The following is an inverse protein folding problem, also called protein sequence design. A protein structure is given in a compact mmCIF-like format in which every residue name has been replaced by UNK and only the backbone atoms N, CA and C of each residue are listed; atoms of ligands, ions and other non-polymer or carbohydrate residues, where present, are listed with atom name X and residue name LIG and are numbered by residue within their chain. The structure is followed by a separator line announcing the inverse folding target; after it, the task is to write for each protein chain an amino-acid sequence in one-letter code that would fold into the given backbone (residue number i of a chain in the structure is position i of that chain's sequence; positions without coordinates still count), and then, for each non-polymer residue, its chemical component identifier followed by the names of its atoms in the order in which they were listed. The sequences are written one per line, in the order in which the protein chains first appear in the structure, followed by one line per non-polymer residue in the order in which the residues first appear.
data_IF_581459459366
#
_entry.id   IF_581459459366
#
_cell.length_a   1.000
_cell.length_b   1.000
_cell.length_c   1.000
_cell.angle_alpha   90.00
_cell.angle_beta   90.00
_cell.angle_gamma   90.00
#
_symmetry.space_group_name_H-M   'P 1'
#
loop_
_entity.id
_entity.type
_entity.pdbx_description
1 polymer ?
#
# COMPACT_ATOMS: atom_id res chain seq x y z
N UNK A 1 2.33 -17.79 -14.86
CA UNK A 1 1.48 -16.73 -14.86
C UNK A 1 2.26 -15.55 -14.67
N UNK A 2 2.62 -14.34 -15.13
CA UNK A 2 3.51 -13.18 -14.31
C UNK A 2 2.72 -12.09 -13.64
N UNK A 3 3.65 -11.80 -12.76
CA UNK A 3 2.45 -11.06 -11.53
C UNK A 3 2.16 -9.59 -12.36
N UNK A 4 1.07 -8.91 -11.84
CA UNK A 4 0.83 -7.33 -12.78
C UNK A 4 2.12 -6.53 -12.77
N UNK A 5 2.53 -5.39 -13.99
CA UNK A 5 3.17 -5.21 -14.08
C UNK A 5 4.89 -5.60 -13.64
N UNK A 6 4.99 -7.06 -13.87
CA UNK A 6 6.07 -7.45 -13.71
C UNK A 6 7.31 -6.94 -15.02
N UNK A 7 6.82 -6.51 -15.87
CA UNK A 7 7.87 -5.59 -16.91
C UNK A 7 7.90 -4.47 -17.24
N UNK A 8 7.53 -3.54 -16.05
CA UNK A 8 7.60 -2.06 -15.90
C UNK A 8 8.80 -1.92 -15.72
N UNK A 9 8.88 -0.54 -16.59
CA UNK A 9 10.20 0.18 -16.52
C UNK A 9 10.12 1.94 -15.67
N UNK A 10 9.14 1.82 -15.56
CA UNK A 10 8.73 3.28 -14.40
C UNK A 10 8.91 3.50 -13.08
N UNK A 11 10.08 4.46 -13.11
CA UNK A 11 10.95 4.70 -12.19
C UNK A 11 9.75 4.92 -10.71
N UNK A 12 10.38 4.69 -9.54
CA UNK A 12 9.50 4.49 -8.43
C UNK A 12 9.27 5.52 -8.19
N UNK A 13 10.09 6.76 -8.01
CA UNK A 13 9.91 8.17 -8.11
C UNK A 13 8.39 8.98 -8.83
N UNK A 14 8.40 8.77 -9.68
CA UNK A 14 7.44 8.74 -11.15
C UNK A 14 6.46 8.16 -10.03
N UNK A 15 6.31 6.76 -9.58
CA UNK A 15 5.10 5.93 -9.46
C UNK A 15 4.56 7.03 -7.71
N UNK A 16 5.61 7.15 -7.14
CA UNK A 16 4.95 7.89 -6.03
C UNK A 16 4.44 9.16 -5.98
N UNK A 17 5.23 10.00 -7.15
CA UNK A 17 4.23 10.98 -7.16
C UNK A 17 3.08 11.02 -8.02
N UNK A 18 2.68 9.83 -8.55
CA UNK A 18 1.68 9.79 -8.91
C UNK A 18 0.51 9.47 -7.91
N UNK A 19 0.99 8.23 -6.79
CA UNK A 19 -0.12 8.32 -5.27
C UNK A 19 -0.65 9.61 -4.90
N UNK A 20 0.83 10.33 -4.32
CA UNK A 20 0.78 11.36 -4.20
C UNK A 20 -0.34 12.28 -4.53
N UNK A 21 -0.30 12.50 -5.75
CA UNK A 21 -1.26 12.81 -6.69
C UNK A 21 -2.74 12.74 -6.35
N UNK A 22 -3.25 11.34 -6.98
CA UNK A 22 -4.38 10.69 -6.06
C UNK A 22 -4.32 10.71 -4.71
N UNK A 23 -3.70 10.91 -3.92
CA UNK A 23 -4.21 10.80 -2.44
C UNK A 23 -4.65 12.22 -2.00
N UNK A 24 -3.70 13.44 -2.66
CA UNK A 24 -4.35 14.67 -2.27
C UNK A 24 -5.42 15.45 -3.08
N UNK A 25 -5.57 14.54 -4.21
CA UNK A 25 -6.91 15.05 -4.46
C UNK A 25 -8.30 14.34 -4.11
N UNK A 26 -8.05 13.44 -3.25
CA UNK A 26 -9.17 12.65 -2.54
C UNK A 26 -9.28 12.99 -1.19
N UNK A 27 -8.44 13.98 -0.42
CA UNK A 27 -8.26 14.42 0.43
C UNK A 27 -7.51 14.15 1.59
N UNK A 28 -6.17 13.61 1.38
CA UNK A 28 -5.24 13.48 2.09
C UNK A 28 -4.49 14.62 2.48
N UNK A 29 -4.46 15.19 3.71
CA UNK A 29 -3.48 16.33 4.27
C UNK A 29 -2.66 16.28 4.38
N UNK A 30 -1.52 14.76 4.19
CA UNK A 30 -0.13 15.03 4.68
C UNK A 30 0.02 13.54 4.17
N UNK A 31 1.44 13.44 3.80
CA UNK A 31 1.89 12.35 3.06
C UNK A 31 3.80 12.33 3.51
N UNK A 32 3.61 11.13 4.27
CA UNK A 32 5.19 10.62 4.42
C UNK A 32 5.58 9.55 3.46
N UNK A 33 7.37 9.93 2.93
CA UNK A 33 7.70 8.71 2.29
C UNK A 33 8.61 8.04 3.24
N UNK A 34 9.05 6.68 3.42
CA UNK A 34 9.95 6.34 4.53
C UNK A 34 11.25 6.23 3.58
N UNK A 35 12.63 5.86 3.48
CA UNK A 35 13.48 5.53 2.93
C UNK A 35 14.40 5.15 3.54
N UNK A 36 15.00 4.11 2.83
CA UNK A 36 16.11 2.89 3.41
C UNK A 36 17.09 2.64 1.92
N UNK A 37 18.44 3.13 2.20
CA UNK A 37 19.58 3.69 1.78
C UNK A 37 18.97 3.97 0.10
N UNK A 38 18.26 4.98 0.16
CA UNK A 38 17.81 6.00 -0.97
C UNK A 38 16.56 5.31 -1.69
N UNK A 39 16.04 4.14 -1.55
CA UNK A 39 15.07 3.51 -2.06
C UNK A 39 13.52 4.08 -1.17
N UNK A 40 12.43 3.77 -1.89
CA UNK A 40 11.26 4.04 -1.01
C UNK A 40 10.70 2.98 -0.38
N UNK A 41 10.72 3.12 0.94
CA UNK A 41 10.33 1.50 1.55
C UNK A 41 8.76 1.89 2.27
N UNK A 42 8.39 2.93 2.25
CA UNK A 42 6.86 2.92 3.03
C UNK A 42 6.46 4.38 2.52
N UNK A 43 5.16 4.41 2.59
CA UNK A 43 4.41 5.63 2.24
C UNK A 43 3.46 5.66 3.26
N UNK A 44 3.15 6.83 3.97
CA UNK A 44 2.22 6.90 4.99
C UNK A 44 1.45 8.53 4.59
N UNK A 45 0.06 8.31 5.11
CA UNK A 45 -0.70 9.94 4.62
C UNK A 45 -2.16 9.63 5.82
N UNK A 46 -2.38 10.83 6.00
CA UNK A 46 -3.36 11.65 6.63
C UNK A 46 -4.62 11.78 6.05
N UNK A 47 -5.76 11.72 6.90
CA UNK A 47 -7.33 12.09 6.42
C UNK A 47 -7.70 12.49 7.49
N UNK A 48 -8.88 13.51 7.30
CA UNK A 48 -9.37 14.20 8.08
C UNK A 48 -10.82 13.18 8.14
N UNK A 49 -11.41 12.59 9.28
CA UNK A 49 -12.33 12.07 9.28
C UNK A 49 -13.58 12.52 10.27
N UNK A 50 -15.10 11.96 10.71
CA UNK A 50 -15.69 12.68 11.56
C UNK A 50 -15.27 12.16 12.88
N UNK A 51 -14.53 11.30 13.37
CA UNK A 51 -13.77 10.92 14.54
C UNK A 51 -12.17 11.79 14.44
N UNK A 52 -12.02 12.68 13.43
CA UNK A 52 -10.84 13.30 14.05
C UNK A 52 -9.90 12.71 13.17
N UNK A 53 -8.97 13.18 12.74
CA UNK A 53 -7.53 12.91 12.15
C UNK A 53 -6.97 11.83 12.12
N UNK A 54 -6.54 10.65 11.24
CA UNK A 54 -6.39 9.72 10.90
C UNK A 54 -4.63 9.43 10.50
N UNK A 55 -3.82 8.23 10.34
CA UNK A 55 -2.82 7.80 9.58
C UNK A 55 -3.65 6.93 9.16
N UNK A 56 -3.22 6.56 7.68
CA UNK A 56 -3.15 5.34 7.24
C UNK A 56 -1.68 4.55 6.40
N UNK A 57 -1.23 3.49 6.48
CA UNK A 57 -0.10 2.97 6.74
C UNK A 57 -0.33 2.47 5.43
N UNK A 58 0.55 2.49 4.11
CA UNK A 58 0.51 1.74 2.97
C UNK A 58 1.16 0.68 3.12
N UNK A 59 0.13 -0.89 2.65
CA UNK A 59 0.95 -2.16 2.88
C UNK A 59 2.07 -2.39 1.65
N UNK A 60 2.65 -1.80 1.52
CA UNK A 60 4.29 -2.11 0.77
C UNK A 60 5.31 -3.11 1.24
N UNK A 61 5.75 -3.79 0.12
CA UNK A 61 6.13 -5.17 1.14
C UNK A 61 7.21 -5.60 -0.29
N UNK A 62 8.26 -4.86 -0.35
CA UNK A 62 9.22 -5.31 -1.99
C UNK A 62 9.79 -6.91 -1.62
N UNK A 63 10.19 -6.90 -0.31
CA UNK A 63 10.35 -8.13 -0.56
C UNK A 63 9.52 -9.38 -1.21
N UNK A 64 8.40 -9.53 -0.68
CA UNK A 64 7.83 -10.45 -0.69
C UNK A 64 7.11 -10.37 -2.23
N UNK A 65 7.48 -9.12 -2.92
CA UNK A 65 7.23 -9.17 -4.90
C UNK A 65 8.80 -10.06 -4.95
N UNK A 66 9.64 -9.72 -4.24
CA UNK A 66 11.14 -10.06 -5.13
C UNK A 66 10.82 -11.44 -5.22
N UNK A 67 10.26 -12.36 -4.15
CA UNK A 67 9.74 -13.84 -3.99
C UNK A 67 9.00 -14.33 -4.82
N UNK A 68 7.86 -13.91 -5.37
CA UNK A 68 7.24 -13.71 -6.53
C UNK A 68 8.22 -14.31 -7.83
N UNK A 69 9.02 -12.86 -8.03
CA UNK A 69 9.54 -12.85 -8.91
C UNK A 69 10.72 -14.10 -9.07
N UNK A 70 11.36 -13.75 -8.14
CA UNK A 70 12.20 -15.09 -8.12
C UNK A 70 11.63 -16.45 -8.39
N UNK A 71 10.35 -16.85 -8.11
CA UNK A 71 10.06 -17.96 -8.27
C UNK A 71 9.18 -17.73 -9.72
N UNK A 72 8.57 -17.15 -9.91
CA UNK A 72 7.95 -17.17 -11.71
C UNK A 72 9.24 -17.25 -12.08
N UNK A 73 10.36 -16.54 -12.41
CA UNK A 73 11.52 -16.77 -13.39
C UNK A 73 11.77 -18.46 -13.16
N UNK A 74 11.28 -18.82 -12.74
CA UNK A 74 11.65 -20.54 -12.73
C UNK A 74 11.00 -21.21 -14.06
N UNK A 75 9.97 -20.42 -14.51
CA UNK A 75 9.36 -20.91 -15.62
C UNK A 75 9.06 -20.03 -16.74
N UNK A 76 9.91 -19.02 -16.53
CA UNK A 76 10.21 -17.63 -17.44
C UNK A 76 11.27 -17.25 -17.35
N UNK A 77 12.53 -17.94 -17.99
CA UNK A 77 13.91 -16.73 -17.54
C UNK A 77 14.09 -14.86 -18.09
N UNK A 78 12.93 -14.77 -18.61
CA UNK A 78 12.78 -13.11 -19.22
C UNK A 78 12.22 -12.23 -17.91
N UNK A 79 11.51 -13.00 -16.99
CA UNK A 79 11.45 -12.30 -15.79
C UNK A 79 12.75 -11.76 -15.23
N UNK A 80 12.69 -10.08 -14.91
CA UNK A 80 14.02 -9.29 -13.91
C UNK A 80 13.98 -9.78 -12.40
N UNK A 81 14.22 -10.82 -11.81
CA UNK A 81 14.00 -10.82 -10.23
C UNK A 81 15.33 -10.18 -10.01
N UNK A 82 15.22 -8.72 -9.81
CA UNK A 82 16.52 -8.09 -8.82
C UNK A 82 15.46 -7.06 -7.69
N UNK A 83 15.97 -6.96 -6.80
CA UNK A 83 15.42 -5.93 -5.90
C UNK A 83 15.08 -4.53 -6.53
N UNK A 84 15.66 -3.94 -7.38
CA UNK A 84 14.73 -2.71 -8.16
C UNK A 84 13.98 -3.16 -9.36
N UNK A 85 14.02 -4.29 -9.52
CA UNK A 85 13.09 -4.42 -10.48
C UNK A 85 11.78 -4.80 -9.62
N UNK A 86 11.83 -5.79 -8.18
CA UNK A 86 11.16 -5.69 -7.49
C UNK A 86 9.98 -4.49 -6.73
N UNK A 87 11.07 -3.27 -6.38
CA UNK A 87 10.69 -2.55 -5.95
C UNK A 87 9.41 -1.44 -6.83
N UNK A 88 10.23 -1.50 -8.10
CA UNK A 88 9.14 -0.72 -9.28
C UNK A 88 8.04 -1.51 -9.28
N UNK A 89 7.82 -2.85 -8.99
CA UNK A 89 6.46 -3.82 -9.42
C UNK A 89 5.45 -3.27 -8.38
N UNK A 90 6.34 -3.51 -7.34
CA UNK A 90 5.37 -3.71 -5.92
C UNK A 90 4.96 -1.89 -5.94
N UNK A 91 5.42 -0.80 -6.14
CA UNK A 91 5.06 0.41 -6.60
C UNK A 91 3.77 0.49 -7.54
N UNK A 92 4.60 0.11 -8.64
CA UNK A 92 3.10 0.42 -9.59
C UNK A 92 1.95 -0.60 -8.84
N UNK A 93 2.08 -1.68 -8.52
CA UNK A 93 0.61 -2.73 -8.07
C UNK A 93 0.16 -1.60 -7.43
N UNK A 94 0.54 -1.36 -6.22
CA UNK A 94 0.04 -0.34 -4.98
C UNK A 94 -0.49 1.05 -5.73
N UNK A 95 0.00 1.42 -6.57
CA UNK A 95 -0.05 3.09 -7.33
C UNK A 95 -1.57 2.13 -8.38
N UNK A 96 -1.72 1.08 -9.05
CA UNK A 96 -3.27 0.78 -9.79
C UNK A 96 -4.12 0.41 -8.58
N UNK A 97 -3.80 0.02 -7.04
CA UNK A 97 -4.78 -0.34 -6.43
C UNK A 97 -5.42 0.77 -5.93
N UNK A 98 -5.11 1.59 -5.68
CA UNK A 98 -5.20 3.06 -4.85
C UNK A 98 -5.89 3.81 -6.23
N UNK A 99 -5.55 3.53 -7.73
CA UNK A 99 -6.53 4.34 -8.44
C UNK A 99 -7.50 3.77 -8.48
N UNK A 100 -8.24 2.29 -8.71
CA UNK A 100 -9.26 1.67 -8.28
C UNK A 100 -10.12 1.92 -7.35
N UNK A 101 -9.36 2.42 -5.90
CA UNK A 101 -9.86 2.57 -4.91
C UNK A 101 -10.67 3.78 -5.13
N UNK A 102 -9.86 5.26 -5.43
CA UNK A 102 -9.91 6.61 -5.45
C UNK A 102 -11.58 6.78 -6.14
N UNK A 103 -11.56 5.66 -7.73
CA UNK A 103 -12.60 5.34 -8.63
C UNK A 103 -13.63 4.95 -7.31
N UNK A 104 -13.47 4.41 -6.57
CA UNK A 104 -14.96 3.57 -5.81
C UNK A 104 -15.18 4.73 -5.26
N UNK A 105 -14.55 5.34 -4.65
CA UNK A 105 -14.39 6.86 -3.67
C UNK A 105 -15.81 7.71 -4.31
N UNK A 106 -15.24 8.15 -5.87
CA UNK A 106 -15.60 8.74 -6.22
C UNK A 106 -17.29 8.67 -6.58
N UNK A 107 -17.44 7.38 -6.60
CA UNK A 107 -19.18 7.26 -6.50
C UNK A 107 -20.07 7.43 -5.30
N UNK A 108 -19.24 7.57 -4.21
CA UNK A 108 -19.65 7.83 -3.02
C UNK A 108 -20.30 6.33 -1.78
N UNK A 109 -19.90 5.24 -2.75
CA UNK A 109 -20.75 4.17 -2.34
C UNK A 109 -20.05 3.80 -0.73
N UNK A 110 -18.57 4.64 -0.45
CA UNK A 110 -17.85 4.02 0.30
C UNK A 110 -16.86 5.35 1.00
N UNK A 111 -16.65 5.24 2.28
CA UNK A 111 -15.59 6.81 2.75
C UNK A 111 -13.99 6.33 2.85
N UNK A 112 -13.46 7.34 2.87
CA UNK A 112 -11.88 6.60 2.55
C UNK A 112 -11.49 5.91 3.53
N UNK A 113 -11.68 6.34 5.09
CA UNK A 113 -11.64 5.50 6.42
C UNK A 113 -12.02 4.11 6.04
N UNK A 114 -13.53 4.02 5.17
CA UNK A 114 -13.69 2.56 4.48
C UNK A 114 -12.63 1.74 4.36
N UNK A 115 -12.85 2.17 2.93
CA UNK A 115 -11.86 1.67 1.92
C UNK A 115 -10.15 1.23 2.81
N UNK A 116 -9.83 1.85 3.17
CA UNK A 116 -8.43 1.59 4.39
C UNK A 116 -8.45 1.32 5.53
N UNK A 117 -9.36 0.84 6.18
CA UNK A 117 -9.89 0.50 7.88
C UNK A 117 -8.40 -0.28 7.85
N UNK A 118 -7.87 -1.84 7.25
CA UNK A 118 -7.19 -2.50 7.94
C UNK A 118 -5.90 -1.79 7.94
N UNK A 119 -5.66 -0.62 7.38
CA UNK A 119 -4.05 -0.02 7.35
C UNK A 119 -4.29 1.44 8.11
N UNK A 120 -5.67 2.09 8.75
CA UNK A 120 -5.51 2.72 10.20
C UNK A 120 -4.61 2.44 10.72
N UNK A 121 -3.66 3.73 11.15
CA UNK A 121 -2.89 3.51 12.12
C UNK A 121 -3.30 3.48 13.90
N UNK A 122 -2.91 2.94 14.93
CA UNK A 122 -3.29 3.61 16.50
C UNK A 122 -2.45 4.13 16.82
N UNK A 123 -2.04 5.27 18.08
CA UNK A 123 -1.00 6.03 18.82
C UNK A 123 0.16 4.81 18.74
N UNK A 124 0.08 3.55 19.14
CA UNK A 124 1.26 3.26 19.00
C UNK A 124 2.29 2.61 17.55
N UNK A 125 1.63 3.32 16.20
CA UNK A 125 1.90 3.22 14.56
C UNK A 125 1.48 1.69 14.27
N UNK A 126 0.90 1.31 14.89
CA UNK A 126 0.32 -0.13 14.29
C UNK A 126 -0.83 0.02 13.40
N UNK A 127 -1.22 -0.76 12.34
CA UNK A 127 -2.04 -0.48 11.56
C UNK A 127 -3.16 -1.57 12.47
N UNK A 128 -4.68 -1.13 12.22
CA UNK A 128 -6.02 -2.11 12.83
C UNK A 128 -5.09 -3.88 12.50
N UNK A 129 -5.21 -3.85 11.31
CA UNK A 129 -4.77 -5.42 10.83
C UNK A 129 -3.51 -6.03 11.86
N UNK A 130 -2.48 -5.24 11.67
CA UNK A 130 -1.33 -5.87 12.92
C UNK A 130 -1.72 -6.41 14.41
N UNK A 131 -2.51 -5.11 14.51
CA UNK A 131 -3.68 -4.84 15.91
C UNK A 131 -4.54 -6.24 16.21
N UNK A 132 -4.95 -6.74 15.37
CA UNK A 132 -6.33 -7.57 15.35
C UNK A 132 -4.88 -8.52 15.43
N UNK A 133 -4.08 -9.07 14.16
CA UNK A 133 -3.52 -10.27 14.08
C UNK A 133 -2.86 -11.08 15.25
N UNK A 134 -1.86 -9.18 16.08
CA UNK A 134 -1.84 -9.65 17.49
C UNK A 134 -2.56 -10.04 18.53
N UNK A 135 -3.11 -9.83 18.79
CA UNK A 135 -4.59 -9.77 19.57
C UNK A 135 -5.55 -10.30 19.85
N UNK A 136 -6.09 -10.66 17.88
CA UNK A 136 -7.38 -11.21 17.57
C UNK A 136 -8.69 -10.63 18.03
N UNK A 137 -8.37 -9.19 18.11
CA UNK A 137 -9.26 -8.51 18.60
C UNK A 137 -10.79 -8.57 18.18
N UNK A 138 -11.07 -8.62 17.00
CA UNK A 138 -11.98 -8.95 16.39
C UNK A 138 -12.79 -10.82 16.65
N UNK A 139 -12.17 -11.68 17.27
CA UNK A 139 -12.51 -12.86 17.26
C UNK A 139 -12.76 -12.95 18.73
N UNK A 140 -12.58 -12.17 19.54
CA UNK A 140 -12.69 -12.38 21.40
C UNK A 140 -13.06 -11.68 21.92
N UNK A 141 -14.06 -10.37 20.97
CA UNK A 141 -15.02 -9.85 21.96
C UNK A 141 -16.45 -10.84 22.16
N UNK A 142 -16.95 -12.08 21.28
CA UNK A 142 -17.72 -12.98 21.68
C UNK A 142 -17.69 -13.72 22.83
N UNK A 143 -16.43 -13.77 23.32
CA UNK A 143 -16.15 -14.88 24.73
C UNK A 143 -16.46 -13.76 25.74
N UNK A 144 -17.39 -12.67 25.94
CA UNK A 144 -17.15 -11.84 27.04
C UNK A 144 -18.64 -12.10 27.70
#
# INVERSE_FOLDING_TARGET
MAIKNYTTTINVNKTIGEIQELLSKHGATAIMTEYSNGNVTGLSFKIMTSKGEVGIRLPSNTDRVLQVLKNQRKNNNQIKDTFDQANKVAWRIIKDWIDAQMAILETEMVEMEQIFLPYVMNNKGQTLYESFKENRILLEDSND
#
